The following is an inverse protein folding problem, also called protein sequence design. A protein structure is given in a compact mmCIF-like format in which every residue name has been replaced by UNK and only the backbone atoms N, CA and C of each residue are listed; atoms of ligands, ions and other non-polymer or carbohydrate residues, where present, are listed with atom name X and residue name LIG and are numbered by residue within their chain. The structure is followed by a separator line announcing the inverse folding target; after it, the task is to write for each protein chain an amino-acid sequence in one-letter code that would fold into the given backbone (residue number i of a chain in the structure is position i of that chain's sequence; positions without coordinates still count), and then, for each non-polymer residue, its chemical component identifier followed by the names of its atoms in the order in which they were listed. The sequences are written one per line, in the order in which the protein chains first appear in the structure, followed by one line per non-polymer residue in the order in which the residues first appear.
data_IF_759702997800
#
_entry.id   IF_759702997800
#
_cell.length_a   1.000
_cell.length_b   1.000
_cell.length_c   1.000
_cell.angle_alpha   90.00
_cell.angle_beta   90.00
_cell.angle_gamma   90.00
#
_symmetry.space_group_name_H-M   'P 1'
#
loop_
_entity.id
_entity.type
_entity.pdbx_description
1 polymer ?
#
# COMPACT_ATOMS: atom_id res chain seq x y z
N UNK A 1 10.46 3.68 34.76
CA UNK A 1 9.53 3.48 34.34
C UNK A 1 9.65 3.51 32.31
N UNK A 2 9.85 2.22 31.91
CA UNK A 2 9.67 2.25 30.25
C UNK A 2 8.12 2.88 29.82
N UNK A 3 8.23 4.44 29.40
CA UNK A 3 6.96 4.43 28.56
C UNK A 3 6.87 3.62 27.61
N UNK A 4 6.01 2.43 27.44
CA UNK A 4 5.10 1.72 26.50
C UNK A 4 4.85 3.15 25.39
N UNK A 5 5.80 3.46 24.24
CA UNK A 5 5.02 4.16 23.15
C UNK A 5 4.43 2.82 22.67
N UNK A 6 3.18 2.82 22.85
CA UNK A 6 2.01 2.78 22.13
C UNK A 6 2.28 2.64 20.52
N UNK A 7 2.65 1.48 19.81
CA UNK A 7 2.74 1.80 18.42
C UNK A 7 2.28 2.60 17.51
N UNK A 8 1.58 3.59 17.15
CA UNK A 8 1.19 4.73 16.72
C UNK A 8 0.85 4.19 15.11
N UNK A 9 0.06 3.14 14.71
CA UNK A 9 0.08 2.51 13.55
C UNK A 9 -0.50 3.24 12.34
N UNK A 10 -1.06 4.38 12.59
CA UNK A 10 -1.78 5.39 11.65
C UNK A 10 -0.50 6.25 11.36
N UNK A 11 0.26 7.05 12.30
CA UNK A 11 1.32 7.60 11.94
C UNK A 11 2.12 6.80 11.31
N UNK A 12 2.47 5.17 11.65
CA UNK A 12 3.56 4.28 10.67
C UNK A 12 3.32 4.46 9.49
N UNK A 13 1.61 3.76 9.13
CA UNK A 13 1.36 4.07 7.57
C UNK A 13 1.39 5.52 7.15
N UNK A 14 0.94 6.51 7.55
CA UNK A 14 1.24 7.82 6.98
C UNK A 14 2.58 8.23 6.34
N UNK A 15 3.72 7.77 7.57
CA UNK A 15 5.03 8.19 7.35
C UNK A 15 5.92 7.17 6.27
N UNK A 16 5.49 5.62 5.80
CA UNK A 16 5.42 5.03 4.81
C UNK A 16 4.71 4.51 3.53
N UNK A 17 3.41 6.05 3.41
CA UNK A 17 2.66 5.71 2.54
C UNK A 17 2.95 4.94 0.98
N UNK A 18 3.93 6.33 0.72
CA UNK A 18 4.52 6.25 -0.71
C UNK A 18 4.85 5.21 -1.18
N UNK A 19 5.74 4.89 0.15
CA UNK A 19 6.87 3.72 0.03
C UNK A 19 6.45 2.34 -0.32
N UNK A 20 5.52 2.06 0.80
CA UNK A 20 4.56 0.65 0.53
C UNK A 20 3.73 1.18 -0.82
N UNK A 21 3.42 2.11 -1.07
CA UNK A 21 2.19 1.74 -2.17
C UNK A 21 3.39 1.94 -3.36
N UNK A 22 4.82 2.13 -3.40
CA UNK A 22 5.61 2.07 -4.86
C UNK A 22 5.72 0.74 -4.84
N UNK A 23 6.07 0.10 -3.57
CA UNK A 23 6.54 -1.46 -3.53
C UNK A 23 5.46 -2.55 -3.68
N UNK A 24 3.89 -1.92 -3.37
CA UNK A 24 2.63 -2.87 -4.05
C UNK A 24 2.90 -2.42 -5.61
N UNK A 25 3.22 -1.73 -6.07
CA UNK A 25 2.89 -1.28 -7.22
C UNK A 25 4.14 -2.10 -7.91
N UNK A 26 5.28 -1.98 -7.77
CA UNK A 26 6.67 -2.67 -8.72
C UNK A 26 6.13 -3.89 -8.39
N UNK A 27 5.91 -4.74 -7.42
CA UNK A 27 5.59 -5.98 -7.22
C UNK A 27 4.90 -6.74 -8.09
N UNK A 28 3.67 -5.54 -8.18
CA UNK A 28 2.06 -6.07 -9.12
C UNK A 28 2.79 -5.80 -10.46
N UNK A 29 3.80 -5.44 -10.84
CA UNK A 29 4.63 -4.94 -12.09
C UNK A 29 5.37 -6.18 -12.76
N UNK A 30 6.12 -6.25 -11.98
CA UNK A 30 6.93 -7.88 -12.22
C UNK A 30 6.53 -9.08 -12.13
N UNK A 31 5.28 -9.26 -11.48
CA UNK A 31 4.32 -10.29 -11.57
C UNK A 31 3.82 -10.24 -13.19
N UNK A 32 3.23 -8.90 -13.54
CA UNK A 32 2.64 -9.04 -14.69
C UNK A 32 3.84 -9.30 -16.07
N UNK A 33 4.82 -8.46 -15.77
CA UNK A 33 6.21 -8.77 -16.97
C UNK A 33 6.71 -9.93 -16.87
N UNK A 34 6.26 -10.63 -15.90
CA UNK A 34 6.73 -12.16 -15.61
C UNK A 34 6.33 -13.35 -16.03
N UNK A 35 4.79 -12.91 -16.33
CA UNK A 35 3.71 -13.61 -16.24
C UNK A 35 3.44 -14.27 -15.22
N UNK A 36 3.81 -14.05 -14.05
CA UNK A 36 3.39 -14.58 -12.72
C UNK A 36 2.57 -15.06 -12.76
N UNK A 37 1.35 -14.42 -12.82
CA UNK A 37 0.01 -14.65 -12.77
C UNK A 37 -0.80 -15.92 -12.39
N UNK A 38 0.10 -16.67 -13.44
CA UNK A 38 -0.28 -18.17 -14.85
C UNK A 38 0.11 -19.29 -13.51
N UNK A 39 1.19 -18.97 -12.78
CA UNK A 39 1.93 -20.11 -12.44
C UNK A 39 3.04 -19.48 -11.12
N UNK A 40 2.24 -19.12 -10.00
CA UNK A 40 2.85 -18.42 -8.78
C UNK A 40 3.31 -19.94 -8.07
N UNK A 41 4.44 -19.66 -7.53
CA UNK A 41 5.13 -20.65 -6.82
C UNK A 41 5.18 -19.97 -4.93
N UNK A 42 4.65 -20.67 -4.05
CA UNK A 42 4.33 -20.99 -2.80
C UNK A 42 5.25 -19.76 -2.32
N UNK A 43 6.54 -18.75 -2.46
CA UNK A 43 7.08 -18.06 -2.33
C UNK A 43 6.24 -16.73 -2.68
N UNK A 44 6.02 -16.62 -4.32
CA UNK A 44 5.41 -15.46 -4.52
C UNK A 44 3.52 -15.43 -4.28
N UNK A 45 3.34 -16.31 -3.62
CA UNK A 45 2.09 -16.23 -2.78
C UNK A 45 2.17 -14.99 -1.37
N UNK A 46 3.23 -15.36 -1.46
CA UNK A 46 3.47 -14.47 0.39
C UNK A 46 3.57 -12.83 -0.23
N UNK A 47 4.34 -12.77 -1.21
CA UNK A 47 4.39 -11.12 -1.87
C UNK A 47 2.99 -10.84 -2.50
N UNK A 48 2.29 -11.97 -3.37
CA UNK A 48 0.91 -11.23 -3.34
C UNK A 48 0.05 -10.91 -2.09
N UNK A 49 -0.03 -11.73 -0.89
CA UNK A 49 -0.14 -11.48 0.22
C UNK A 49 -0.54 -9.82 0.55
N UNK A 50 0.92 -9.79 0.62
CA UNK A 50 1.20 -8.38 1.47
C UNK A 50 1.15 -7.64 0.60
N UNK A 51 0.90 -7.30 -0.82
CA UNK A 51 0.54 -6.47 -2.09
C UNK A 51 -1.14 -6.41 -1.48
N UNK A 52 -2.01 -7.51 -0.89
CA UNK A 52 -3.45 -7.35 -0.77
C UNK A 52 -3.53 -6.66 0.41
N UNK A 53 -2.74 -7.19 1.43
CA UNK A 53 -2.60 -6.27 2.85
C UNK A 53 -2.52 -5.17 2.36
N UNK A 54 -1.50 -4.83 2.14
CA UNK A 54 -0.95 -2.67 1.61
C UNK A 54 -2.24 -1.91 0.98
N UNK A 55 -2.81 -2.57 -0.08
CA UNK A 55 -3.81 -1.96 -0.84
C UNK A 55 -4.87 -2.06 0.44
N UNK A 56 -5.51 -3.10 0.68
CA UNK A 56 -6.52 -3.14 2.03
C UNK A 56 -6.55 -1.91 3.14
N UNK A 57 -4.84 -2.23 3.49
CA UNK A 57 -4.73 -0.97 4.33
C UNK A 57 -5.08 0.61 4.32
N UNK A 58 -4.92 0.62 3.09
CA UNK A 58 -4.38 2.26 1.86
C UNK A 58 -6.23 2.44 1.88
N UNK A 59 -6.97 1.48 1.39
CA UNK A 59 -8.41 1.49 1.28
C UNK A 59 -8.88 2.02 2.52
N UNK A 60 -8.45 1.31 3.61
CA UNK A 60 -9.33 1.91 4.98
C UNK A 60 -9.29 3.35 5.06
N UNK A 61 -7.70 3.80 5.44
CA UNK A 61 -7.30 4.78 5.51
C UNK A 61 -8.09 6.00 4.25
N UNK A 62 -8.58 5.65 3.03
CA UNK A 62 -8.79 6.75 2.61
C UNK A 62 -10.29 6.67 2.78
N UNK A 63 -10.69 5.51 3.05
CA UNK A 63 -12.57 5.38 3.66
C UNK A 63 -12.35 5.79 4.69
N UNK A 64 -11.67 6.21 5.43
CA UNK A 64 -11.64 6.87 6.79
C UNK A 64 -11.43 8.64 6.60
N UNK A 65 -10.62 9.03 5.41
CA UNK A 65 -10.40 10.17 5.38
C UNK A 65 -9.29 10.63 5.63
N UNK A 66 -8.32 9.34 6.22
CA UNK A 66 -6.87 9.73 6.70
C UNK A 66 -5.78 9.83 5.16
N UNK A 67 -6.37 9.27 3.30
CA UNK A 67 -5.51 9.52 2.56
C UNK A 67 -6.79 10.80 2.00
N UNK A 68 -5.76 11.91 1.48
CA UNK A 68 -6.65 12.46 0.49
C UNK A 68 -5.98 12.62 -0.61
N UNK A 69 -6.53 11.82 -1.80
CA UNK A 69 -5.69 11.45 -3.62
C UNK A 69 -6.31 12.93 -4.02
N UNK A 70 -5.59 13.87 -4.17
CA UNK A 70 -5.92 14.84 -5.15
C UNK A 70 -5.36 14.33 -6.37
N UNK A 71 -6.45 14.14 -7.12
CA UNK A 71 -6.53 14.22 -8.70
C UNK A 71 -6.38 15.13 -9.38
N UNK A 72 -4.93 15.01 -10.21
CA UNK A 72 -4.60 16.80 -10.92
C UNK A 72 -5.72 17.09 -11.58
N UNK A 73 -6.59 15.94 -11.93
CA UNK A 73 -7.75 16.64 -12.84
C UNK A 73 -8.88 17.85 -12.27
N UNK A 74 -8.56 18.12 -10.72
CA UNK A 74 -9.49 19.08 -9.52
C UNK A 74 -8.43 20.61 -9.70
N UNK A 75 -7.05 19.91 -9.90
CA UNK A 75 -6.18 21.33 -9.99
C UNK A 75 -6.78 22.15 -11.31
N UNK A 76 -6.67 21.75 -12.16
CA UNK A 76 -7.68 22.48 -13.24
C UNK A 76 -9.35 22.94 -12.65
N UNK A 77 -8.80 23.61 -11.77
CA UNK A 77 -10.16 24.85 -10.69
C UNK A 77 -10.15 26.09 -11.51
N UNK A 78 -10.75 26.06 -12.52
CA UNK A 78 -11.12 27.55 -12.25
C UNK A 78 -12.87 27.55 -13.30
#
# INVERSE_FOLDING_TARGET
MTTDKNFDLAKSRAENFGQWLNEAFQTMLDFSLENKFDCYFIKEKNQLERVLETLTDFYDMWDKGQIILISKEREVTE
#
